data_IF_195094448162
#
_entry.id   IF_195094448162
#
_cell.length_a   1.000
_cell.length_b   1.000
_cell.length_c   1.000
_cell.angle_alpha   90.00
_cell.angle_beta   90.00
_cell.angle_gamma   90.00
#
_symmetry.space_group_name_H-M   'P 1'
#
loop_
_entity.id
_entity.type
_entity.pdbx_description
1 polymer ?
#
# COMPACT_ATOMS: atom_id res chain seq x y z
N UNK A 1 -13.77 1.76 -25.03
CA UNK A 1 -14.42 0.96 -25.95
C UNK A 1 -14.71 -0.62 -24.88
N UNK A 2 -15.96 -1.14 -24.95
CA UNK A 2 -15.78 -2.66 -24.83
C UNK A 2 -14.76 -3.51 -24.54
N UNK A 3 -13.82 -3.48 -25.64
CA UNK A 3 -12.88 -4.32 -25.96
C UNK A 3 -11.69 -3.58 -24.75
N UNK A 4 -12.04 -3.03 -23.89
CA UNK A 4 -10.81 -2.44 -22.89
C UNK A 4 -9.20 -1.47 -23.71
N UNK A 5 -9.22 -1.28 -24.78
CA UNK A 5 -8.32 -0.82 -25.53
C UNK A 5 -8.15 0.66 -25.67
N UNK A 6 -7.06 1.16 -24.87
CA UNK A 6 -6.74 2.76 -25.09
C UNK A 6 -7.31 2.89 -26.31
N UNK A 7 -8.10 4.55 -25.92
CA UNK A 7 -8.47 5.26 -27.50
C UNK A 7 -7.62 6.79 -27.21
N UNK A 8 -7.03 7.25 -25.97
CA UNK A 8 -6.17 8.21 -25.96
C UNK A 8 -6.09 8.60 -24.34
N UNK A 9 -5.99 10.06 -24.03
CA UNK A 9 -5.97 10.43 -22.72
C UNK A 9 -5.83 11.69 -23.11
N UNK A 10 -7.13 11.66 -21.41
CA UNK A 10 -7.67 13.14 -21.16
C UNK A 10 -7.05 13.72 -20.09
N UNK A 11 -6.31 14.85 -20.45
CA UNK A 11 -5.16 15.73 -19.68
C UNK A 11 -6.25 15.91 -18.36
N UNK A 12 -5.88 16.29 -16.68
CA UNK A 12 -6.64 16.62 -15.98
C UNK A 12 -6.91 18.25 -16.03
N UNK A 13 -6.32 18.20 -16.41
CA UNK A 13 -6.78 20.12 -17.12
C UNK A 13 -7.75 20.56 -17.86
N UNK A 14 -8.27 19.40 -18.51
CA UNK A 14 -9.45 19.63 -19.36
C UNK A 14 -10.60 19.02 -18.50
N UNK A 15 -10.59 18.03 -17.45
CA UNK A 15 -11.31 17.90 -16.57
C UNK A 15 -11.84 19.11 -15.36
N UNK A 16 -12.84 19.72 -15.93
CA UNK A 16 -13.31 21.32 -15.23
C UNK A 16 -14.72 21.02 -15.32
N UNK A 17 -15.15 21.91 -14.28
CA UNK A 17 -16.87 21.57 -14.53
C UNK A 17 -17.53 23.22 -15.40
N UNK A 18 -16.37 23.33 -16.17
CA UNK A 18 -16.98 24.49 -17.08
C UNK A 18 -17.28 23.52 -18.53
N UNK A 19 -16.70 22.14 -18.75
CA UNK A 19 -16.55 21.29 -19.96
C UNK A 19 -17.37 19.79 -19.50
N UNK A 20 -18.46 20.28 -18.73
CA UNK A 20 -18.93 19.55 -17.86
C UNK A 20 -19.77 18.49 -19.48
N UNK A 21 -20.27 19.49 -20.46
CA UNK A 21 -21.10 19.14 -21.39
C UNK A 21 -20.47 19.01 -22.70
N UNK A 22 -19.33 18.97 -22.86
CA UNK A 22 -18.20 18.71 -23.92
C UNK A 22 -18.03 16.91 -24.03
N UNK A 23 -18.13 16.78 -25.53
CA UNK A 23 -17.64 15.41 -25.38
C UNK A 23 -15.93 14.83 -25.10
N UNK A 24 -15.53 14.08 -24.35
CA UNK A 24 -14.05 13.74 -24.22
C UNK A 24 -13.53 13.94 -25.27
N UNK A 25 -13.54 13.14 -26.76
CA UNK A 25 -12.77 13.25 -28.00
C UNK A 25 -12.50 15.14 -27.94
N UNK A 26 -13.06 15.68 -27.18
CA UNK A 26 -12.87 17.31 -27.79
C UNK A 26 -11.42 17.57 -26.84
N UNK A 27 -11.05 16.98 -25.87
CA UNK A 27 -10.27 17.39 -24.86
C UNK A 27 -9.12 16.52 -24.93
N UNK A 28 -9.37 14.98 -25.50
CA UNK A 28 -8.59 14.29 -24.98
C UNK A 28 -7.45 14.23 -26.35
N UNK A 29 -5.86 13.68 -25.82
CA UNK A 29 -4.76 13.38 -27.02
C UNK A 29 -5.24 12.30 -27.38
N UNK A 30 -5.51 12.26 -28.78
CA UNK A 30 -5.40 10.88 -29.64
C UNK A 30 -4.60 9.78 -29.20
N UNK A 31 -5.09 8.52 -29.71
CA UNK A 31 -3.66 7.35 -29.74
C UNK A 31 -2.48 7.26 -30.14
N UNK A 32 -2.35 7.81 -30.49
CA UNK A 32 -0.93 8.35 -31.31
C UNK A 32 -0.80 9.12 -31.08
N UNK A 33 -1.23 10.18 -30.48
CA UNK A 33 -0.24 11.21 -29.61
C UNK A 33 0.11 11.40 -28.16
N UNK A 34 -0.09 9.65 -27.78
CA UNK A 34 0.15 9.16 -26.51
C UNK A 34 1.16 8.41 -26.31
N UNK A 35 2.06 8.53 -25.49
CA UNK A 35 3.71 7.96 -25.43
C UNK A 35 2.78 6.44 -24.45
N UNK A 36 3.27 5.20 -25.24
CA UNK A 36 2.74 4.22 -24.44
C UNK A 36 4.32 3.51 -24.78
N UNK A 37 4.40 2.07 -23.27
CA UNK A 37 5.43 0.98 -23.60
C UNK A 37 4.61 0.28 -23.30
N UNK A 38 4.87 -1.34 -23.75
CA UNK A 38 4.56 -2.11 -23.85
C UNK A 38 4.85 -3.41 -22.36
N UNK A 39 4.33 -3.61 -21.53
CA UNK A 39 4.56 -4.51 -20.14
C UNK A 39 5.50 -5.29 -20.28
N UNK A 40 5.69 -6.09 -21.65
CA UNK A 40 6.98 -7.01 -21.96
C UNK A 40 8.17 -5.99 -22.18
N UNK A 41 8.29 -4.81 -22.47
CA UNK A 41 9.18 -4.04 -22.67
C UNK A 41 9.74 -3.62 -21.20
N UNK A 42 8.79 -3.37 -20.40
CA UNK A 42 9.31 -3.27 -19.25
C UNK A 42 10.34 -3.76 -18.36
N UNK A 43 11.60 -3.82 -18.84
CA UNK A 43 12.57 -5.22 -17.72
C UNK A 43 12.48 -4.67 -16.64
N UNK A 44 13.76 -5.69 -15.84
CA UNK A 44 13.54 -5.97 -14.50
C UNK A 44 13.53 -4.69 -13.17
N UNK A 45 14.05 -3.79 -13.90
CA UNK A 45 14.08 -2.28 -13.44
C UNK A 45 12.90 -1.53 -14.15
N UNK A 46 11.78 -1.18 -13.62
CA UNK A 46 10.79 -0.69 -14.47
C UNK A 46 10.66 1.11 -14.15
N UNK A 47 12.02 1.29 -12.63
CA UNK A 47 11.85 3.23 -12.43
C UNK A 47 12.74 3.27 -13.15
N UNK A 48 14.06 2.90 -13.44
CA UNK A 48 15.26 3.48 -14.08
C UNK A 48 14.05 3.09 -15.89
N UNK A 49 13.87 1.91 -16.48
CA UNK A 49 12.85 2.21 -17.54
C UNK A 49 11.99 3.72 -17.96
N UNK A 50 11.70 3.78 -16.94
CA UNK A 50 10.58 5.26 -17.02
C UNK A 50 11.25 6.59 -16.82
N UNK A 51 12.55 6.00 -15.86
CA UNK A 51 12.97 7.59 -15.74
C UNK A 51 14.09 7.78 -16.74
N UNK A 52 14.51 6.73 -17.77
CA UNK A 52 15.36 6.65 -19.09
C UNK A 52 14.08 7.18 -19.73
N UNK A 53 13.26 6.40 -19.71
CA UNK A 53 12.47 7.57 -21.24
C UNK A 53 11.90 9.27 -20.64
N UNK A 54 11.38 9.19 -19.56
CA UNK A 54 11.49 11.02 -19.15
C UNK A 54 12.61 11.70 -19.84
N UNK A 55 14.01 11.27 -19.68
CA UNK A 55 14.87 11.93 -19.64
C UNK A 55 15.46 12.04 -21.27
N UNK A 56 14.76 10.95 -22.05
CA UNK A 56 14.98 11.44 -23.58
C UNK A 56 13.43 12.24 -24.09
N UNK A 57 12.61 12.30 -23.45
CA UNK A 57 11.36 12.75 -24.02
C UNK A 57 10.64 14.35 -23.25
N UNK A 58 11.47 15.19 -23.02
CA UNK A 58 11.48 16.43 -22.00
C UNK A 58 10.09 16.92 -22.90
N UNK A 59 9.26 17.40 -21.62
CA UNK A 59 8.11 18.03 -21.74
C UNK A 59 6.97 17.05 -21.79
N UNK A 60 7.24 15.31 -21.78
CA UNK A 60 6.08 14.51 -21.23
C UNK A 60 6.37 14.10 -19.74
N UNK A 61 5.24 14.12 -19.01
CA UNK A 61 4.89 13.87 -18.03
C UNK A 61 4.34 12.77 -17.52
N UNK A 62 3.58 11.72 -18.40
CA UNK A 62 3.17 10.25 -18.41
C UNK A 62 3.19 9.34 -19.52
N UNK A 63 3.57 8.30 -19.41
CA UNK A 63 3.96 7.44 -20.04
C UNK A 63 3.40 6.21 -19.66
N UNK A 64 2.22 5.31 -20.17
CA UNK A 64 1.35 4.57 -20.15
C UNK A 64 1.88 3.13 -20.34
N UNK A 65 1.50 2.26 -19.67
CA UNK A 65 1.87 0.88 -20.18
C UNK A 65 0.84 0.32 -20.71
N UNK A 66 0.68 -0.55 -21.53
CA UNK A 66 -0.01 -1.10 -22.45
C UNK A 66 0.41 -3.27 -22.36
N UNK A 67 -0.78 -3.60 -22.64
CA UNK A 67 -0.60 -5.20 -23.09
C UNK A 67 -0.14 -5.47 -24.20
N UNK A 68 -0.16 -6.37 -25.09
CA UNK A 68 0.24 -6.89 -26.54
C UNK A 68 -1.32 -6.75 -27.36
N UNK A 69 -2.63 -6.22 -26.31
CA UNK A 69 -3.80 -6.01 -27.44
C UNK A 69 -4.36 -4.79 -27.10
N UNK A 70 -3.26 -3.64 -26.40
CA UNK A 70 -3.29 -2.43 -26.17
C UNK A 70 -4.18 -1.78 -25.79
N UNK A 71 -4.33 -2.76 -24.34
CA UNK A 71 -5.18 -2.59 -23.55
C UNK A 71 -4.27 -1.46 -22.34
N UNK A 72 -4.55 -1.22 -21.45
CA UNK A 72 -4.29 -0.02 -20.15
C UNK A 72 -3.93 -1.31 -19.36
N UNK A 73 -2.83 -1.40 -18.46
CA UNK A 73 -2.03 -1.84 -17.77
C UNK A 73 -1.69 -1.02 -16.25
N UNK A 74 -0.89 -0.18 -16.33
CA UNK A 74 -0.17 0.77 -16.46
C UNK A 74 -0.17 2.27 -16.44
N UNK A 75 0.68 2.89 -15.21
CA UNK A 75 0.93 4.48 -15.62
C UNK A 75 2.40 4.77 -14.80
N UNK A 76 3.13 5.20 -15.56
CA UNK A 76 4.60 6.03 -14.68
C UNK A 76 4.47 7.85 -14.96
N UNK A 77 4.17 8.24 -13.85
CA UNK A 77 4.34 10.26 -13.99
C UNK A 77 5.58 10.59 -13.75
N UNK A 78 6.08 11.42 -14.19
CA UNK A 78 7.57 11.79 -14.37
C UNK A 78 7.51 12.19 -12.56
N UNK A 79 6.77 13.14 -11.99
CA UNK A 79 6.71 13.57 -10.65
C UNK A 79 6.80 12.12 -9.41
N UNK A 80 6.54 10.90 -10.03
CA UNK A 80 6.02 9.36 -9.09
C UNK A 80 7.93 9.42 -9.11
N UNK A 81 7.99 9.17 -10.61
CA UNK A 81 9.39 8.73 -10.90
C UNK A 81 11.01 10.16 -10.36
N UNK A 82 10.57 11.04 -10.40
CA UNK A 82 11.03 12.07 -9.57
C UNK A 82 11.53 11.40 -7.88
N UNK A 83 10.28 11.34 -7.54
CA UNK A 83 10.35 11.39 -6.01
C UNK A 83 10.44 9.98 -5.79
N UNK A 84 10.50 9.05 -6.50
CA UNK A 84 10.86 7.82 -6.05
C UNK A 84 12.43 7.69 -6.34
N UNK A 85 13.28 8.71 -7.14
CA UNK A 85 14.88 8.77 -7.44
C UNK A 85 15.34 9.54 -6.30
N UNK A 86 14.63 10.76 -5.89
CA UNK A 86 14.82 12.07 -5.02
C UNK A 86 15.25 10.95 -3.57
N UNK A 87 13.98 10.41 -2.87
CA UNK A 87 13.63 9.01 -1.82
C UNK A 87 15.34 8.18 -2.22
N UNK A 88 15.77 7.73 -3.18
CA UNK A 88 16.44 6.94 -3.05
C UNK A 88 18.21 7.53 -2.70
N UNK A 89 17.94 8.78 -2.80
CA UNK A 89 19.40 9.98 -2.86
C UNK A 89 19.32 9.57 -1.04
N UNK A 90 18.26 10.04 -0.37
CA UNK A 90 18.11 10.19 0.85
C UNK A 90 18.22 9.62 2.01
N UNK A 91 19.09 9.82 2.96
CA UNK A 91 19.18 8.67 4.20
C UNK A 91 18.07 7.80 4.75
N UNK A 92 16.88 8.98 4.84
CA UNK A 92 15.78 8.72 5.22
C UNK A 92 14.98 8.44 4.07
N UNK A 93 14.99 6.85 4.09
CA UNK A 93 13.83 6.42 2.98
C UNK A 93 12.65 5.54 3.77
N UNK A 94 11.71 6.65 2.92
CA UNK A 94 10.43 5.67 3.56
C UNK A 94 10.05 4.33 3.24
N UNK A 95 9.57 3.46 4.39
CA UNK A 95 9.49 2.22 4.26
C UNK A 95 8.33 1.70 3.25
N UNK A 96 8.58 1.06 2.39
CA UNK A 96 7.50 0.65 1.11
C UNK A 96 7.69 -0.92 0.71
N UNK A 97 6.55 -1.35 0.29
CA UNK A 97 6.42 -2.70 -0.27
C UNK A 97 7.02 -2.81 -1.78
N UNK A 98 6.97 -4.19 -2.27
CA UNK A 98 7.58 -4.68 -3.59
C UNK A 98 7.10 -3.92 -4.70
N UNK A 99 5.87 -3.06 -4.21
CA UNK A 99 5.08 -2.57 -5.14
C UNK A 99 5.32 -0.91 -5.68
N UNK A 100 5.99 -0.37 -4.63
CA UNK A 100 6.80 0.95 -4.02
C UNK A 100 5.62 1.34 -3.31
N UNK A 101 4.78 1.12 -2.54
CA UNK A 101 3.62 1.46 -1.88
C UNK A 101 4.07 1.68 -0.30
N UNK A 102 3.66 2.62 0.49
CA UNK A 102 3.86 2.88 1.89
C UNK A 102 3.36 1.53 2.32
N UNK A 103 4.20 1.43 3.03
CA UNK A 103 4.07 0.07 4.60
C UNK A 103 3.20 1.02 4.80
N UNK A 104 1.96 0.29 5.63
CA UNK A 104 0.92 0.82 6.47
C UNK A 104 0.84 -0.25 7.30
N UNK A 105 0.16 0.29 8.80
CA UNK A 105 -0.13 0.08 9.95
C UNK A 105 -1.09 -0.13 10.55
N UNK A 106 -1.76 -0.51 10.78
CA UNK A 106 -3.80 -0.53 11.59
C UNK A 106 -3.51 -0.87 13.58
N UNK A 107 -4.15 -0.04 14.11
CA UNK A 107 -4.56 -0.41 15.84
C UNK A 107 -6.09 -1.52 15.56
N UNK A 108 -6.16 -2.49 15.99
CA UNK A 108 -7.16 -2.97 16.25
C UNK A 108 -7.40 -3.16 18.10
N UNK A 109 -9.02 -3.34 18.11
CA UNK A 109 -9.15 -3.39 19.17
C UNK A 109 -9.35 -5.27 19.68
N UNK A 110 -9.12 -5.88 20.81
CA UNK A 110 -9.68 -7.45 21.04
C UNK A 110 -11.50 -7.44 21.33
N UNK A 111 -11.80 -7.87 20.10
CA UNK A 111 -13.72 -8.34 20.10
C UNK A 111 -13.67 -8.77 21.30
N UNK A 112 -14.71 -9.01 22.03
CA UNK A 112 -15.67 -10.02 23.28
C UNK A 112 -16.43 -10.41 23.24
N UNK A 113 -17.14 -11.75 23.52
CA UNK A 113 -18.09 -12.30 23.88
C UNK A 113 -18.66 -11.73 24.65
N UNK A 114 -19.89 -12.25 25.05
CA UNK A 114 -20.69 -11.91 26.59
C UNK A 114 -20.26 -12.40 27.46
N UNK A 115 -19.53 -13.41 27.77
CA UNK A 115 -18.66 -14.10 28.71
C UNK A 115 -17.41 -13.32 28.66
N UNK A 116 -17.19 -12.69 28.14
CA UNK A 116 -15.41 -12.07 28.33
C UNK A 116 -14.09 -12.64 27.79
N UNK A 117 -15.10 -13.46 27.03
CA UNK A 117 -13.95 -14.35 26.40
C UNK A 117 -13.34 -13.31 24.61
N UNK A 118 -11.98 -13.94 24.40
CA UNK A 118 -11.94 -12.86 23.06
C UNK A 118 -12.94 -14.09 22.14
N UNK A 119 -13.25 -13.02 21.15
CA UNK A 119 -14.28 -13.77 19.90
C UNK A 119 -13.33 -13.94 18.77
N UNK A 120 -12.40 -14.78 18.53
CA UNK A 120 -11.41 -15.29 17.75
C UNK A 120 -11.65 -14.65 16.35
N UNK A 121 -13.04 -15.47 16.23
CA UNK A 121 -13.71 -15.09 14.72
C UNK A 121 -13.72 -13.77 14.16
N UNK A 122 -13.99 -12.82 15.18
CA UNK A 122 -14.32 -11.64 14.83
C UNK A 122 -13.41 -10.90 14.66
N UNK A 123 -11.70 -10.98 15.64
CA UNK A 123 -10.70 -11.14 15.21
C UNK A 123 -9.92 -11.25 14.14
N UNK A 124 -10.04 -12.16 13.74
CA UNK A 124 -9.03 -12.81 12.37
C UNK A 124 -9.77 -12.27 11.48
N UNK A 125 -11.21 -12.38 11.47
CA UNK A 125 -11.95 -11.55 9.77
C UNK A 125 -11.40 -10.38 9.67
N UNK A 126 -11.93 -9.59 10.65
CA UNK A 126 -11.35 -8.14 11.06
C UNK A 126 -9.71 -7.35 10.56
N UNK A 127 -9.33 -8.63 11.01
CA UNK A 127 -7.68 -8.40 10.47
C UNK A 127 -7.26 -8.85 8.92
N UNK A 128 -8.11 -9.58 8.88
CA UNK A 128 -8.04 -11.00 7.46
C UNK A 128 -8.56 -9.23 6.43
N UNK A 129 -9.85 -9.06 6.82
CA UNK A 129 -10.18 -8.09 5.54
C UNK A 129 -9.28 -6.82 5.63
N UNK A 130 -8.08 -5.90 6.26
CA UNK A 130 -7.41 -5.52 6.16
C UNK A 130 -6.12 -5.77 5.49
N UNK A 131 -5.32 -6.92 5.67
CA UNK A 131 -4.59 -7.90 5.05
C UNK A 131 -4.89 -8.12 3.47
N UNK A 132 -5.97 -8.29 3.29
CA UNK A 132 -6.71 -8.38 1.94
C UNK A 132 -6.74 -6.68 1.09
N UNK A 133 -6.32 -5.62 1.92
CA UNK A 133 -5.85 -4.48 1.49
C UNK A 133 -4.64 -3.67 1.52
N UNK A 134 -4.09 -4.76 1.65
CA UNK A 134 -2.49 -4.42 1.74
C UNK A 134 -1.98 -4.03 3.47
N UNK A 135 -2.54 -4.45 4.21
CA UNK A 135 -1.75 -4.01 5.66
C UNK A 135 -0.81 -4.92 5.83
N UNK A 136 0.55 -4.09 6.31
CA UNK A 136 1.36 -4.80 6.68
C UNK A 136 2.05 -4.74 7.89
N UNK A 137 1.23 -4.30 9.03
CA UNK A 137 1.34 -4.03 10.46
C UNK A 137 -0.02 -3.98 11.13
N UNK A 138 -0.37 -4.90 11.83
CA UNK A 138 -1.25 -4.71 13.04
C UNK A 138 -0.85 -4.67 14.46
N UNK A 139 -1.42 -3.51 15.22
CA UNK A 139 -1.07 -2.95 16.50
C UNK A 139 -2.23 -3.63 17.71
N UNK A 140 -1.86 -4.62 18.31
CA UNK A 140 -2.54 -4.69 19.68
C UNK A 140 -2.08 -3.94 20.85
N UNK A 141 -3.07 -2.61 20.44
CA UNK A 141 -2.51 -1.67 21.29
C UNK A 141 -3.55 -1.11 22.29
N UNK A 142 -2.97 -1.40 23.82
CA UNK A 142 -3.61 -1.19 24.86
C UNK A 142 -3.00 -0.36 26.11
N UNK A 143 -3.57 0.52 27.01
CA UNK A 143 -2.81 1.13 27.90
C UNK A 143 -2.46 -0.22 28.70
N UNK A 144 -2.39 -1.14 29.04
CA UNK A 144 -1.49 -2.08 29.89
C UNK A 144 -1.99 -3.41 28.98
N UNK A 145 -0.98 -3.64 28.48
CA UNK A 145 -0.11 -5.05 27.49
C UNK A 145 -0.17 -6.31 28.15
N UNK A 146 0.41 -5.82 29.44
CA UNK A 146 0.95 -7.19 29.97
C UNK A 146 -0.42 -8.13 30.76
N UNK A 147 -1.21 -8.01 29.66
CA UNK A 147 -2.80 -9.32 30.09
C UNK A 147 -3.09 -10.59 29.62
N UNK A 148 -3.08 -10.93 30.03
CA UNK A 148 -3.48 -12.98 28.98
C UNK A 148 -4.46 -12.07 28.06
N UNK A 149 -5.50 -11.52 27.93
CA UNK A 149 -6.29 -11.29 26.53
C UNK A 149 -5.41 -10.40 25.58
N UNK A 150 -4.62 -9.39 26.05
CA UNK A 150 -3.38 -9.42 25.07
C UNK A 150 -2.40 -10.17 24.04
N UNK A 151 -1.86 -10.95 25.51
CA UNK A 151 -1.01 -12.09 24.96
C UNK A 151 -2.06 -12.99 23.94
N UNK A 152 -3.26 -13.72 24.51
CA UNK A 152 -3.91 -14.60 23.52
C UNK A 152 -4.16 -14.05 22.17
N UNK A 153 -4.71 -12.77 22.69
CA UNK A 153 -5.12 -11.73 20.79
C UNK A 153 -3.85 -11.80 19.65
N UNK A 154 -2.44 -11.62 20.62
CA UNK A 154 -1.51 -11.50 19.25
C UNK A 154 -1.02 -13.06 19.38
N UNK A 155 -1.28 -14.11 20.10
CA UNK A 155 -0.83 -15.51 19.55
C UNK A 155 -1.71 -15.64 18.82
N UNK A 156 -3.19 -15.41 18.45
CA UNK A 156 -4.13 -15.85 17.36
C UNK A 156 -3.32 -15.03 16.22
N UNK A 157 -3.07 -13.92 16.39
CA UNK A 157 -3.13 -13.15 15.03
C UNK A 157 -1.57 -13.63 14.26
N UNK A 158 -0.17 -13.91 15.19
CA UNK A 158 1.17 -14.54 14.86
C UNK A 158 0.27 -15.88 14.36
N UNK A 159 -0.21 -16.72 14.59
CA UNK A 159 -0.41 -18.25 14.05
C UNK A 159 -1.21 -17.87 12.83
N UNK A 160 -2.63 -17.12 12.96
CA UNK A 160 -2.87 -16.74 11.87
C UNK A 160 -2.73 -16.01 10.17
N UNK A 161 -1.79 -14.66 10.63
CA UNK A 161 -1.00 -14.21 9.79
C UNK A 161 0.55 -14.53 9.58
N UNK A 162 1.03 -15.12 9.15
CA UNK A 162 2.43 -15.45 9.19
C UNK A 162 3.39 -14.40 8.94
N UNK A 163 2.76 -13.64 7.35
CA UNK A 163 3.46 -12.40 6.73
C UNK A 163 3.59 -11.58 7.72
N UNK A 164 2.42 -10.94 8.50
CA UNK A 164 2.02 -9.91 9.58
C UNK A 164 2.81 -9.61 10.00
N UNK A 165 3.53 -8.33 10.34
CA UNK A 165 3.86 -8.41 11.54
C UNK A 165 3.21 -7.40 12.57
N UNK A 166 3.00 -8.07 13.87
CA UNK A 166 2.46 -8.32 14.74
C UNK A 166 2.94 -6.98 16.14
N UNK A 167 2.32 -6.04 16.38
CA UNK A 167 2.76 -4.99 17.34
C UNK A 167 1.96 -4.92 18.79
N UNK A 168 2.52 -5.09 19.66
CA UNK A 168 1.51 -5.45 20.86
C UNK A 168 2.10 -4.59 21.69
N UNK A 169 1.42 -4.07 22.98
CA UNK A 169 1.77 -3.27 24.23
C UNK A 169 0.55 -2.10 24.80
N UNK A 170 0.77 -1.22 25.79
CA UNK A 170 1.98 -0.81 25.95
C UNK A 170 2.47 -1.57 27.18
N UNK A 171 3.34 -1.68 27.08
CA UNK A 171 4.46 -2.62 28.55
C UNK A 171 5.24 -1.37 29.35
N UNK A 172 5.26 -1.62 30.98
CA UNK A 172 6.58 -1.01 31.24
C UNK A 172 7.65 -2.00 32.27
N UNK A 173 7.84 -3.63 32.14
CA UNK A 173 8.50 -4.28 32.70
C UNK A 173 8.78 -5.00 31.41
N UNK A 174 10.20 -5.20 32.24
CA UNK A 174 10.47 -6.49 31.58
C UNK A 174 10.32 -7.89 31.41
N UNK A 175 9.28 -8.44 32.12
CA UNK A 175 8.34 -9.44 32.23
C UNK A 175 7.15 -9.23 30.93
N UNK A 176 6.84 -7.99 30.74
CA UNK A 176 5.49 -8.07 30.14
C UNK A 176 6.16 -7.60 28.81
N UNK A 177 7.53 -7.33 28.76
CA UNK A 177 8.36 -7.48 27.26
C UNK A 177 8.52 -9.06 26.77
N UNK A 178 9.26 -9.46 27.35
CA UNK A 178 8.97 -11.24 27.58
C UNK A 178 7.71 -12.13 27.43
N UNK A 179 6.60 -12.01 28.28
CA UNK A 179 5.12 -12.36 28.24
C UNK A 179 5.14 -12.16 26.48
N UNK A 180 5.28 -10.83 25.92
CA UNK A 180 4.43 -10.37 24.56
C UNK A 180 5.25 -11.15 23.48
N UNK A 181 6.78 -11.24 24.23
CA UNK A 181 7.68 -11.76 22.46
C UNK A 181 7.39 -13.39 22.48
N UNK A 182 7.12 -13.59 23.57
CA UNK A 182 6.22 -15.27 23.78
C UNK A 182 5.47 -15.64 23.39
N UNK A 183 4.48 -14.55 23.34
CA UNK A 183 2.91 -14.47 22.73
C UNK A 183 3.10 -14.58 21.42
N UNK A 184 4.30 -14.05 20.57
CA UNK A 184 4.22 -13.82 19.01
C UNK A 184 4.00 -12.02 18.60
N UNK A 185 4.32 -11.46 19.31
CA UNK A 185 4.59 -9.83 18.84
C UNK A 185 6.20 -10.11 18.26
N UNK A 186 6.49 -9.50 17.25
CA UNK A 186 7.79 -8.74 16.30
C UNK A 186 7.88 -7.85 17.06
N UNK A 187 7.44 -6.71 17.60
CA UNK A 187 7.46 -5.43 17.83
C UNK A 187 6.67 -5.08 19.17
N UNK A 188 7.64 -4.62 20.10
CA UNK A 188 6.68 -4.61 21.52
C UNK A 188 6.35 -2.54 21.77
N UNK A 189 6.02 -2.36 21.96
CA UNK A 189 5.48 -0.82 22.48
C UNK A 189 6.18 -0.50 23.95
N UNK A 190 6.68 -0.22 24.35
CA UNK A 190 7.58 0.22 25.75
C UNK A 190 7.06 1.61 26.24
N UNK A 191 6.09 1.70 27.31
CA UNK A 191 6.36 2.56 27.75
C UNK A 191 4.60 3.48 28.18
N UNK A 192 3.82 4.42 28.37
CA UNK A 192 2.84 4.72 28.73
C UNK A 192 2.53 6.28 27.82
N UNK A 193 3.32 7.05 27.13
CA UNK A 193 3.60 8.25 26.67
C UNK A 193 3.30 8.30 25.16
#
# INVERSE_FOLDING_TARGET
KEDGKLLGLLPGRVVKHRYRNRKVTEGMLARNEVYTVKESQIGDDPIETADRFFSEHMGIHKLLVVDNDDKLCGLYTLSDIERIMGEAGNHLKPARDQNFRLLCGAAVTIPRLENGEINQNELIQHVGEMVDKGLNLVAVSTAHGHTKGVGKATKILSQEFVDLSIMAGNVTSGEGVEFLAKSGAQIIKVGQG
#
